data_IF_358989096690
#
_entry.id   IF_358989096690
#
_cell.length_a   1.000
_cell.length_b   1.000
_cell.length_c   1.000
_cell.angle_alpha   90.00
_cell.angle_beta   90.00
_cell.angle_gamma   90.00
#
_symmetry.space_group_name_H-M   'P 1'
#
loop_
_entity.id
_entity.type
_entity.pdbx_description
1 polymer ?
#
# COMPACT_ATOMS: atom_id res chain seq x y z
N UNK A 1 -4.16 -0.69 -22.25
CA UNK A 1 -3.28 0.55 -21.85
C UNK A 1 -2.87 -0.38 -19.75
N UNK A 2 -1.47 0.15 -19.40
CA UNK A 2 -1.45 -0.40 -17.94
C UNK A 2 -1.97 0.67 -17.20
N UNK A 3 -2.96 -0.46 -16.86
CA UNK A 3 -4.35 -0.23 -15.39
C UNK A 3 -4.14 0.55 -14.47
N UNK A 4 -3.04 0.61 -14.45
CA UNK A 4 -2.30 1.39 -13.40
C UNK A 4 -1.09 2.32 -13.53
N UNK A 5 -0.78 3.36 -12.10
CA UNK A 5 0.37 4.48 -12.57
C UNK A 5 1.08 3.74 -11.86
N UNK A 6 3.24 3.84 -12.20
CA UNK A 6 3.92 3.41 -11.52
C UNK A 6 5.07 4.05 -12.14
N UNK A 7 5.20 5.32 -10.77
CA UNK A 7 6.23 6.53 -11.17
C UNK A 7 7.73 6.08 -11.34
N UNK A 8 8.34 6.40 -12.37
CA UNK A 8 9.64 6.02 -13.23
C UNK A 8 10.90 5.65 -12.08
N UNK A 9 10.45 6.24 -10.45
CA UNK A 9 11.85 5.91 -9.75
C UNK A 9 11.05 4.57 -8.56
N UNK A 10 10.19 4.61 -9.58
CA UNK A 10 9.65 2.95 -8.14
C UNK A 10 10.24 1.58 -8.87
N UNK A 11 10.49 0.91 -7.78
CA UNK A 11 10.73 -0.70 -8.10
C UNK A 11 9.54 -1.77 -8.15
N UNK A 12 8.85 -1.92 -8.76
CA UNK A 12 7.42 -3.00 -8.57
C UNK A 12 8.21 -4.59 -9.18
N UNK A 13 8.52 -5.02 -8.83
CA UNK A 13 8.59 -6.74 -9.26
C UNK A 13 7.87 -7.05 -10.15
N UNK A 14 7.98 -7.49 -11.33
CA UNK A 14 7.29 -8.15 -12.26
C UNK A 14 6.40 -9.06 -12.08
N UNK A 15 6.50 -10.08 -10.92
CA UNK A 15 6.18 -11.36 -9.80
C UNK A 15 4.64 -10.62 -8.70
N UNK A 16 4.79 -8.96 -8.80
CA UNK A 16 3.72 -8.57 -8.28
C UNK A 16 2.13 -8.37 -8.67
N UNK A 17 1.23 -8.82 -7.97
CA UNK A 17 -0.32 -8.20 -8.86
C UNK A 17 -0.16 -6.93 -8.32
N UNK A 18 -0.55 -5.69 -8.95
CA UNK A 18 -0.76 -4.77 -9.19
C UNK A 18 -2.75 -4.50 -9.61
N UNK A 19 -3.59 -4.03 -8.32
CA UNK A 19 -4.82 -3.92 -9.44
C UNK A 19 -4.65 -2.42 -10.06
N UNK A 20 -5.98 -2.34 -11.28
CA UNK A 20 -6.26 -1.03 -11.72
C UNK A 20 -6.59 -0.45 -10.78
N UNK A 21 -5.95 0.97 -11.41
CA UNK A 21 -5.95 2.11 -10.82
C UNK A 21 -5.11 2.16 -9.46
N UNK A 22 -4.33 1.72 -9.49
CA UNK A 22 -3.66 1.99 -8.44
C UNK A 22 -2.48 2.91 -8.75
N UNK A 23 -1.60 3.52 -7.49
CA UNK A 23 -0.90 4.15 -8.06
C UNK A 23 0.12 3.99 -7.13
N UNK A 24 1.41 3.98 -7.54
CA UNK A 24 2.84 3.51 -7.04
C UNK A 24 3.68 4.97 -7.15
N UNK A 25 4.04 5.74 -6.15
CA UNK A 25 4.63 6.79 -6.28
C UNK A 25 6.50 6.38 -6.14
N UNK A 26 6.59 8.13 -6.16
CA UNK A 26 8.20 7.82 -5.92
C UNK A 26 9.23 6.81 -5.08
N UNK A 27 10.04 6.54 -5.29
CA UNK A 27 10.81 5.26 -4.79
C UNK A 27 9.88 4.01 -3.93
N UNK A 28 8.69 4.14 -4.03
CA UNK A 28 8.12 2.89 -3.75
C UNK A 28 9.20 1.35 -4.14
N UNK A 29 9.06 0.60 -3.30
CA UNK A 29 9.58 -1.09 -3.68
C UNK A 29 8.37 -2.14 -3.54
N UNK A 30 8.35 -2.71 -4.44
CA UNK A 30 7.20 -3.61 -4.07
C UNK A 30 7.78 -5.07 -4.78
N UNK A 31 7.82 -5.64 -3.94
CA UNK A 31 8.47 -7.49 -3.57
C UNK A 31 7.26 -8.29 -4.53
N UNK A 32 8.27 -9.07 -4.99
CA UNK A 32 7.65 -10.20 -5.47
C UNK A 32 6.58 -11.10 -4.37
N UNK A 33 5.46 -11.49 -5.36
CA UNK A 33 3.78 -12.04 -5.18
C UNK A 33 3.36 -11.09 -4.45
N UNK A 34 3.93 -10.14 -3.99
CA UNK A 34 2.68 -8.87 -3.49
C UNK A 34 1.21 -8.64 -3.85
N UNK A 35 0.40 -8.53 -3.58
CA UNK A 35 -0.74 -8.31 -4.37
C UNK A 35 -1.25 -6.30 -3.72
N UNK A 36 -1.21 -6.15 -4.41
CA UNK A 36 -2.24 -4.38 -4.57
C UNK A 36 -3.38 -4.34 -4.79
N UNK A 37 -4.29 -4.59 -4.27
CA UNK A 37 -5.95 -4.43 -5.17
C UNK A 37 -6.39 -2.62 -5.51
N UNK A 38 -7.18 -3.07 -6.11
CA UNK A 38 -7.85 -1.49 -6.97
C UNK A 38 -8.01 -0.14 -5.88
N UNK A 39 -7.58 0.26 -7.12
CA UNK A 39 -7.92 2.13 -6.73
C UNK A 39 -6.60 2.48 -5.37
N UNK A 40 -5.55 1.45 -4.85
CA UNK A 40 -4.80 1.87 -3.87
C UNK A 40 -3.87 3.04 -4.11
N UNK A 41 -3.63 3.57 -3.36
CA UNK A 41 -2.29 4.97 -3.37
C UNK A 41 -1.28 4.47 -2.28
N UNK A 42 -0.13 3.93 -2.74
CA UNK A 42 1.11 4.10 -2.44
C UNK A 42 2.16 5.40 -2.39
N UNK A 43 2.04 5.90 -1.43
CA UNK A 43 2.88 7.42 -0.94
C UNK A 43 4.18 7.25 -1.62
N UNK A 44 4.76 8.34 -1.53
CA UNK A 44 6.48 8.51 -2.06
C UNK A 44 7.35 7.28 -0.70
N UNK A 45 8.38 6.42 -1.06
CA UNK A 45 8.89 5.32 -0.58
C UNK A 45 8.23 4.84 0.40
N UNK A 46 7.26 3.94 0.14
CA UNK A 46 6.77 2.83 0.69
C UNK A 46 7.58 1.41 0.30
N UNK A 47 7.44 0.58 1.26
CA UNK A 47 8.06 -0.71 0.83
C UNK A 47 7.32 -1.72 1.63
N UNK A 48 7.01 -2.50 0.36
CA UNK A 48 5.73 -3.81 0.44
C UNK A 48 6.74 -4.74 0.06
N UNK A 49 6.89 -5.62 1.20
CA UNK A 49 7.80 -7.19 1.37
C UNK A 49 6.94 -8.04 0.48
N UNK A 50 7.81 -9.29 0.52
CA UNK A 50 7.36 -10.51 -0.76
C UNK A 50 5.68 -11.13 0.39
N UNK A 51 4.82 -11.07 -0.52
CA UNK A 51 3.60 -12.01 -0.34
C UNK A 51 2.29 -10.52 0.50
N UNK A 52 2.97 -9.63 0.57
CA UNK A 52 1.83 -8.33 0.97
C UNK A 52 0.65 -8.88 0.56
N UNK A 53 -0.18 -8.44 1.04
CA UNK A 53 -1.65 -8.45 1.04
C UNK A 53 -2.44 -6.90 1.12
N UNK A 54 -2.99 -6.27 -0.13
CA UNK A 54 -3.62 -5.19 0.33
C UNK A 54 -4.64 -5.07 -0.46
N UNK A 55 -6.14 -4.71 0.36
CA UNK A 55 -7.15 -4.81 -0.15
C UNK A 55 -7.39 -3.48 -1.23
N UNK A 56 -8.51 -3.36 -1.78
CA UNK A 56 -9.10 -2.15 -2.23
C UNK A 56 -8.93 -1.14 -1.84
N UNK A 57 -8.69 0.48 -2.02
CA UNK A 57 -9.51 1.07 -1.73
C UNK A 57 -8.48 2.16 -0.57
N UNK A 58 -7.29 1.29 -0.85
CA UNK A 58 -6.42 1.62 0.49
C UNK A 58 -5.32 2.65 -0.11
N UNK A 59 -4.87 3.75 1.23
CA UNK A 59 -4.08 4.99 1.18
C UNK A 59 -3.14 4.62 2.28
N UNK A 60 -1.45 4.55 1.68
CA UNK A 60 -1.06 4.34 2.40
C UNK A 60 0.19 5.52 2.00
N UNK A 61 0.41 5.98 3.08
CA UNK A 61 0.90 7.23 3.10
C UNK A 61 3.00 7.19 2.85
N UNK A 62 3.31 8.45 3.23
CA UNK A 62 4.74 8.29 2.52
C UNK A 62 5.78 7.53 3.76
N UNK A 63 6.77 6.89 3.25
CA UNK A 63 7.87 6.26 4.34
C UNK A 63 6.94 5.14 5.46
N UNK A 64 5.83 4.45 4.74
CA UNK A 64 5.39 2.99 5.14
C UNK A 64 6.13 1.93 4.85
N UNK A 65 6.10 0.81 5.63
CA UNK A 65 7.03 -0.08 5.08
C UNK A 65 5.78 -1.47 5.80
N UNK A 66 5.46 -2.46 4.84
CA UNK A 66 4.82 -3.52 4.85
C UNK A 66 5.08 -4.78 5.06
N UNK A 67 5.74 -5.49 6.22
CA UNK A 67 6.63 -6.80 5.79
C UNK A 67 5.63 -7.97 5.57
N UNK A 68 6.55 -8.89 5.23
CA UNK A 68 6.10 -10.23 5.16
C UNK A 68 5.14 -10.97 6.47
N UNK A 69 3.52 -11.01 5.75
CA UNK A 69 2.56 -12.03 6.42
C UNK A 69 1.22 -10.32 6.84
N UNK A 70 1.68 -9.07 6.36
CA UNK A 70 0.86 -8.35 6.91
C UNK A 70 -0.39 -8.41 5.83
N UNK A 71 -1.03 -8.49 6.26
CA UNK A 71 -3.10 -7.99 5.27
C UNK A 71 -3.52 -6.90 5.66
N UNK A 72 -3.71 -6.24 4.65
CA UNK A 72 -4.49 -5.05 4.79
C UNK A 72 -5.90 -5.07 4.33
N UNK A 73 -6.95 -4.63 4.78
CA UNK A 73 -8.13 -5.10 4.37
C UNK A 73 -8.56 -4.05 3.60
N UNK A 74 -9.91 -4.06 2.88
CA UNK A 74 -10.65 -2.79 1.74
C UNK A 74 -10.48 -1.79 2.60
N UNK A 75 -10.23 -0.34 2.18
CA UNK A 75 -10.33 0.84 2.90
C UNK A 75 -9.51 1.15 3.97
N UNK A 76 -8.44 0.52 4.08
CA UNK A 76 -7.66 0.66 5.39
C UNK A 76 -6.49 1.82 4.50
N UNK A 77 -6.41 3.04 5.83
CA UNK A 77 -5.68 4.02 5.73
C UNK A 77 -4.40 3.50 6.65
N UNK A 78 -2.82 3.61 5.92
CA UNK A 78 -2.05 3.88 6.83
C UNK A 78 -1.14 5.28 7.05
N UNK A 79 -0.91 5.72 8.00
CA UNK A 79 -0.97 7.08 8.24
C UNK A 79 0.97 7.69 7.88
N UNK A 80 1.41 9.07 8.06
CA UNK A 80 2.47 9.50 8.03
C UNK A 80 3.07 8.79 9.39
N UNK A 81 4.17 8.53 9.41
CA UNK A 81 5.10 8.12 10.54
C UNK A 81 5.00 7.08 11.49
N UNK A 82 4.14 6.12 10.03
CA UNK A 82 3.99 4.82 11.22
C UNK A 82 5.52 3.99 10.53
N UNK A 83 6.18 3.89 11.51
CA UNK A 83 7.40 2.66 11.65
C UNK A 83 6.06 1.45 11.58
N UNK A 84 5.61 1.05 11.07
CA UNK A 84 4.68 -0.50 10.85
C UNK A 84 5.26 -1.55 11.19
N UNK A 85 5.95 -2.31 11.86
CA UNK A 85 5.96 -3.24 11.74
C UNK A 85 5.06 -4.16 12.31
N UNK A 86 4.21 -5.42 11.78
CA UNK A 86 3.85 -6.38 12.47
C UNK A 86 3.12 -7.19 11.68
N UNK A 87 3.69 -8.78 12.24
CA UNK A 87 2.96 -9.91 12.34
C UNK A 87 2.11 -10.32 13.50
N UNK A 88 0.77 -9.90 13.39
CA UNK A 88 -0.33 -10.54 14.30
C UNK A 88 -1.67 -10.76 13.66
N UNK A 89 -2.27 -11.46 12.72
CA UNK A 89 -3.05 -11.75 12.47
C UNK A 89 -4.58 -11.19 11.73
N UNK A 90 -4.42 -9.72 12.26
CA UNK A 90 -5.48 -9.25 11.62
C UNK A 90 -5.15 -7.62 11.68
N UNK A 91 -4.86 -6.93 11.23
CA UNK A 91 -4.79 -5.44 11.18
C UNK A 91 -5.50 -4.63 10.82
N UNK A 92 -6.95 -4.71 11.78
CA UNK A 92 -8.02 -3.65 11.67
C UNK A 92 -7.80 -2.50 11.63
N UNK A 93 -7.49 -1.18 10.70
CA UNK A 93 -6.91 -0.37 10.96
C UNK A 93 -6.85 0.81 11.98
N UNK A 94 -5.82 1.59 12.69
CA UNK A 94 -6.25 2.40 13.40
C UNK A 94 -6.74 3.43 12.67
N UNK A 95 -8.19 3.64 12.79
CA UNK A 95 -9.37 4.76 12.59
C UNK A 95 -9.02 5.76 13.05
N UNK A 96 -8.44 6.73 12.87
CA UNK A 96 -8.80 8.36 13.51
C UNK A 96 -10.14 8.84 12.83
N UNK A 97 -11.44 9.09 13.49
CA UNK A 97 -12.36 9.26 13.00
C UNK A 97 -12.53 10.86 12.49
N UNK A 98 -11.35 11.52 12.71
CA UNK A 98 -11.54 12.79 11.90
C UNK A 98 -10.56 12.78 10.48
N UNK A 99 -10.40 12.21 10.12
CA UNK A 99 -10.04 12.14 8.54
C UNK A 99 -10.64 11.91 7.80
N UNK A 100 -11.73 11.63 8.12
CA UNK A 100 -12.59 11.04 6.55
C UNK A 100 -13.18 12.61 5.90
N UNK A 101 -13.00 13.43 6.41
CA UNK A 101 -13.53 14.95 5.99
C UNK A 101 -12.84 15.83 5.36
N UNK A 102 -11.22 15.39 5.49
CA UNK A 102 -10.25 15.93 4.43
C UNK A 102 -9.66 15.72 3.12
N UNK A 103 -10.37 14.55 2.50
CA UNK A 103 -10.69 13.33 1.74
C UNK A 103 -11.24 13.60 0.55
N UNK A 104 -12.37 15.02 0.56
CA UNK A 104 -12.88 15.60 -1.02
C UNK A 104 -12.15 16.67 -1.46
#
# INVERSE_FOLDING_TARGET
>A
MADFFVHATAEVSPKARVGRGAKIWHYCQVRENASIGENCILGKNVYVDFGVKIGKNCKIQNNSSLFHGATLEEGVFVGELQLTMLPVDRVTALFHPKLSMLLQ
#
